data_IF_442905179375
#
_entry.id   IF_442905179375
#
_cell.length_a   1.000
_cell.length_b   1.000
_cell.length_c   1.000
_cell.angle_alpha   90.00
_cell.angle_beta   90.00
_cell.angle_gamma   90.00
#
_symmetry.space_group_name_H-M   'P 1'
#
loop_
_entity.id
_entity.type
_entity.pdbx_description
1 polymer ?
#
# COMPACT_ATOMS: atom_id res chain seq x y z
N UNK A 1 -3.95 -7.62 15.09
CA UNK A 1 -4.81 -6.79 15.66
C UNK A 1 -4.79 -5.64 15.64
N UNK A 2 -4.43 -4.77 13.60
CA UNK A 2 -4.73 -3.39 13.73
C UNK A 2 -5.69 -3.18 12.02
N UNK A 3 -6.91 -3.63 11.96
CA UNK A 3 -7.83 -3.55 11.33
C UNK A 3 -9.21 -3.29 11.62
N UNK A 4 -9.14 -1.47 12.20
CA UNK A 4 -10.33 -0.50 12.27
C UNK A 4 -10.20 0.55 12.59
N UNK A 5 -9.19 1.26 12.60
CA UNK A 5 -8.91 2.64 12.17
C UNK A 5 -8.96 3.63 10.87
N UNK A 6 -9.89 3.38 10.09
CA UNK A 6 -10.20 4.48 8.97
C UNK A 6 -11.42 4.40 7.94
N UNK A 7 -12.38 4.07 8.80
CA UNK A 7 -13.94 4.18 8.02
C UNK A 7 -13.89 5.14 8.35
N UNK A 8 -13.67 5.78 6.63
CA UNK A 8 -13.89 7.17 5.96
C UNK A 8 -15.33 6.91 5.53
N UNK A 9 -16.29 6.74 6.47
CA UNK A 9 -17.68 6.41 5.89
C UNK A 9 -18.20 7.92 4.48
N UNK A 10 -17.58 7.12 3.62
CA UNK A 10 -17.39 8.11 2.45
C UNK A 10 -18.78 8.09 1.94
N UNK A 11 -19.95 9.28 2.58
CA UNK A 11 -20.87 9.26 2.13
C UNK A 11 -21.14 10.03 0.51
N UNK A 12 -21.57 8.67 -0.48
CA UNK A 12 -20.90 9.01 -2.09
C UNK A 12 -21.88 9.85 -2.05
N UNK A 13 -21.61 11.19 -2.55
CA UNK A 13 -22.63 12.16 -3.63
C UNK A 13 -22.67 11.89 -4.47
N UNK A 14 -23.81 10.97 -5.30
CA UNK A 14 -23.98 10.60 -6.39
C UNK A 14 -24.02 11.85 -7.21
N UNK A 15 -24.09 11.80 -8.56
CA UNK A 15 -24.86 12.54 -9.90
C UNK A 15 -26.56 12.49 -9.43
N UNK A 16 -27.01 11.39 -9.51
CA UNK A 16 -28.54 11.05 -9.02
C UNK A 16 -28.83 11.96 -7.52
N UNK A 17 -28.28 12.02 -6.66
CA UNK A 17 -28.31 12.75 -5.32
C UNK A 17 -28.52 14.42 -5.63
N UNK A 18 -27.97 15.01 -6.64
CA UNK A 18 -27.63 16.32 -7.05
C UNK A 18 -28.98 16.38 -7.98
N UNK A 19 -29.24 15.57 -9.01
CA UNK A 19 -30.62 15.80 -10.15
C UNK A 19 -31.86 15.79 -9.49
N UNK A 20 -31.61 15.22 -8.11
CA UNK A 20 -33.45 15.04 -7.16
C UNK A 20 -32.86 15.88 -6.08
N UNK A 21 -31.91 16.70 -6.33
CA UNK A 21 -32.29 17.80 -5.08
C UNK A 21 -33.04 18.91 -4.80
N UNK A 22 -33.67 19.30 -3.53
CA UNK A 22 -35.03 20.77 -3.98
C UNK A 22 -34.37 21.48 -2.69
N UNK A 23 -34.08 22.34 -3.33
CA UNK A 23 -33.86 23.53 -2.16
C UNK A 23 -35.56 23.76 -1.99
N UNK A 24 -35.87 24.74 -0.45
CA UNK A 24 -36.76 25.54 -0.08
C UNK A 24 -36.91 27.25 -0.54
N UNK A 25 -37.83 27.48 -0.62
CA UNK A 25 -38.10 29.22 -1.54
C UNK A 25 -38.28 29.61 0.21
N UNK A 26 -36.83 30.85 -0.24
CA UNK A 26 -37.54 32.07 1.24
C UNK A 26 -38.25 33.33 0.62
N UNK A 27 -39.26 33.26 1.29
CA UNK A 27 -40.69 34.15 1.19
C UNK A 27 -40.05 35.70 1.62
N UNK A 28 -39.35 36.14 2.73
CA UNK A 28 -39.01 37.08 3.65
C UNK A 28 -37.23 38.12 3.16
N UNK A 29 -36.64 37.19 2.71
CA UNK A 29 -34.94 37.71 1.73
C UNK A 29 -34.81 37.35 0.28
N UNK A 30 -34.11 37.81 0.01
CA UNK A 30 -33.50 38.04 -1.39
C UNK A 30 -33.12 36.46 -1.33
N UNK A 31 -33.26 35.21 -2.42
CA UNK A 31 -33.15 34.09 -2.38
C UNK A 31 -31.94 33.44 -3.64
N UNK A 32 -31.46 32.83 -3.85
CA UNK A 32 -30.72 32.44 -5.05
C UNK A 32 -31.88 32.36 -6.06
N UNK A 33 -31.42 33.04 -7.19
CA UNK A 33 -31.91 32.57 -8.68
C UNK A 33 -32.10 30.93 -9.19
N UNK A 34 -33.43 30.45 -9.02
CA UNK A 34 -33.35 28.98 -9.37
C UNK A 34 -33.16 29.25 -10.78
N UNK A 35 -33.28 29.85 -11.40
CA UNK A 35 -32.08 29.18 -13.06
C UNK A 35 -31.30 29.42 -13.23
N UNK A 36 -30.76 30.01 -12.34
CA UNK A 36 -28.81 30.00 -12.31
C UNK A 36 -28.43 28.39 -10.80
N UNK A 37 -29.23 28.33 -10.06
CA UNK A 37 -29.30 27.42 -9.26
C UNK A 37 -28.91 26.14 -10.11
N UNK A 38 -30.06 26.18 -10.84
CA UNK A 38 -30.17 24.67 -11.95
C UNK A 38 -29.10 24.15 -13.02
N UNK A 39 -28.79 25.34 -13.27
CA UNK A 39 -27.58 24.99 -14.07
C UNK A 39 -26.16 25.20 -13.30
N UNK A 40 -26.38 25.75 -12.23
CA UNK A 40 -25.14 25.29 -11.69
C UNK A 40 -25.17 23.73 -11.31
N UNK A 41 -26.22 23.35 -10.63
CA UNK A 41 -26.24 22.03 -10.19
C UNK A 41 -26.12 21.15 -11.64
N UNK A 42 -26.48 21.30 -12.94
CA UNK A 42 -26.46 21.08 -14.33
C UNK A 42 -24.67 20.28 -14.25
N UNK A 43 -24.13 21.19 -14.27
CA UNK A 43 -22.70 21.59 -14.15
C UNK A 43 -21.89 20.68 -13.19
N UNK A 44 -22.66 20.70 -11.80
CA UNK A 44 -21.74 19.88 -10.69
C UNK A 44 -22.25 18.95 -10.63
N UNK A 45 -23.54 18.34 -11.57
CA UNK A 45 -23.85 16.53 -11.98
C UNK A 45 -22.82 15.72 -12.63
N UNK A 46 -22.37 16.83 -14.09
CA UNK A 46 -21.92 16.35 -14.85
C UNK A 46 -20.02 16.01 -14.09
N UNK A 47 -19.78 16.98 -13.33
CA UNK A 47 -18.46 16.74 -12.68
C UNK A 47 -18.41 15.51 -12.03
N UNK A 48 -19.68 15.03 -11.18
CA UNK A 48 -19.72 13.70 -10.11
C UNK A 48 -19.34 13.24 -10.84
N UNK A 49 -20.92 12.71 -12.73
CA UNK A 49 -20.85 11.84 -13.92
C UNK A 49 -19.08 11.57 -13.81
N UNK A 50 -18.57 12.19 -14.33
CA UNK A 50 -17.67 12.18 -14.81
C UNK A 50 -15.97 11.74 -14.04
N UNK A 51 -16.06 12.17 -12.73
CA UNK A 51 -15.28 11.78 -11.97
C UNK A 51 -15.95 10.45 -10.85
N UNK A 52 -17.03 9.78 -10.81
CA UNK A 52 -17.25 8.73 -10.69
C UNK A 52 -16.97 7.67 -11.84
N UNK A 53 -17.07 8.08 -12.87
CA UNK A 53 -16.73 7.18 -14.28
C UNK A 53 -15.02 7.03 -14.04
N UNK A 54 -14.44 7.87 -13.79
CA UNK A 54 -12.75 7.63 -13.86
C UNK A 54 -12.86 6.85 -12.82
N UNK A 55 -13.39 7.08 -11.48
CA UNK A 55 -13.16 6.36 -10.29
C UNK A 55 -13.58 4.45 -10.60
N UNK A 56 -14.49 4.19 -11.53
CA UNK A 56 -15.18 3.02 -11.50
C UNK A 56 -13.64 2.42 -12.92
N UNK A 57 -13.41 3.19 -13.84
CA UNK A 57 -12.55 2.73 -14.46
C UNK A 57 -10.75 2.41 -14.24
N UNK A 58 -11.03 3.74 -13.15
CA UNK A 58 -9.50 3.06 -12.34
C UNK A 58 -9.65 1.70 -11.30
N UNK A 59 -10.79 1.43 -10.91
CA UNK A 59 -11.03 0.61 -10.08
C UNK A 59 -11.07 -0.93 -10.78
N UNK A 60 -11.35 -1.09 -12.16
CA UNK A 60 -11.85 -2.06 -12.76
C UNK A 60 -10.23 -2.01 -13.44
N UNK A 61 -9.54 -1.74 -14.20
CA UNK A 61 -8.34 -1.15 -14.28
C UNK A 61 -7.14 -2.30 -13.07
N UNK A 62 -7.29 -1.38 -12.07
CA UNK A 62 -6.70 -2.29 -10.68
C UNK A 62 -6.79 -3.61 -10.28
N UNK A 63 -8.13 -3.73 -10.60
CA UNK A 63 -8.39 -5.52 -10.48
C UNK A 63 -7.70 -6.42 -11.70
N UNK A 64 -8.04 -5.56 -12.93
CA UNK A 64 -7.37 -6.56 -13.96
C UNK A 64 -6.25 -6.88 -13.46
N UNK A 65 -4.90 -5.52 -13.17
CA UNK A 65 -3.69 -5.44 -12.93
C UNK A 65 -3.26 -6.69 -11.75
N UNK A 66 -4.15 -6.53 -10.74
CA UNK A 66 -4.02 -7.44 -9.70
C UNK A 66 -4.44 -8.92 -9.84
N UNK A 67 -5.15 -9.21 -11.08
CA UNK A 67 -5.67 -10.69 -11.66
C UNK A 67 -4.31 -11.27 -12.29
N UNK A 68 -3.66 -9.96 -13.51
CA UNK A 68 -2.68 -10.34 -13.95
C UNK A 68 -1.08 -10.86 -13.10
N UNK A 69 -0.97 -9.81 -11.98
CA UNK A 69 0.37 -10.41 -11.26
C UNK A 69 -0.38 -11.37 -10.40
N UNK A 70 -1.32 -11.96 -9.80
CA UNK A 70 -1.69 -13.33 -9.56
C UNK A 70 -1.51 -14.73 -10.80
N UNK A 71 -2.07 -14.05 -12.13
CA UNK A 71 -1.05 -15.35 -13.31
C UNK A 71 -0.05 -15.19 -13.29
N UNK A 72 1.16 -14.19 -13.31
CA UNK A 72 2.01 -14.27 -13.25
C UNK A 72 3.36 -15.14 -11.73
N UNK A 73 2.52 -14.81 -10.35
CA UNK A 73 2.55 -15.46 -9.68
C UNK A 73 2.19 -17.06 -9.80
N UNK A 74 1.46 -17.54 -10.38
CA UNK A 74 0.96 -18.75 -10.57
C UNK A 74 1.72 -19.46 -11.19
N UNK A 75 2.22 -18.79 -12.58
CA UNK A 75 3.05 -19.70 -13.46
C UNK A 75 4.06 -19.57 -13.23
N UNK A 76 5.05 -18.76 -12.05
CA UNK A 76 6.41 -18.72 -11.59
C UNK A 76 6.24 -19.97 -10.29
N UNK A 77 5.43 -20.13 -10.16
CA UNK A 77 5.34 -20.90 -8.92
C UNK A 77 5.55 -22.51 -9.81
N UNK A 78 4.56 -22.61 -10.56
CA UNK A 78 4.76 -23.77 -11.49
C UNK A 78 6.06 -24.04 -11.97
N UNK A 79 6.66 -23.01 -12.72
CA UNK A 79 7.79 -23.11 -13.54
C UNK A 79 9.46 -23.37 -12.02
N UNK A 80 8.67 -23.19 -10.93
CA UNK A 80 9.88 -23.21 -10.08
C UNK A 80 9.91 -24.29 -9.54
N UNK A 81 8.47 -25.10 -9.23
CA UNK A 81 8.52 -26.67 -9.41
C UNK A 81 9.33 -27.23 -9.65
N UNK A 82 8.81 -27.19 -11.55
CA UNK A 82 9.79 -27.97 -12.00
C UNK A 82 11.19 -27.94 -11.95
N UNK A 83 11.59 -26.79 -11.82
CA UNK A 83 13.41 -26.55 -11.52
C UNK A 83 13.40 -27.33 -10.14
N UNK A 84 12.50 -26.98 -9.47
CA UNK A 84 12.94 -28.23 -7.97
C UNK A 84 12.88 -29.85 -8.05
N UNK A 85 11.95 -30.13 -8.97
CA UNK A 85 11.86 -31.37 -9.25
C UNK A 85 12.84 -31.83 -10.15
N UNK A 86 13.78 -31.11 -11.12
CA UNK A 86 14.64 -31.75 -11.73
C UNK A 86 15.66 -31.61 -10.62
N UNK A 87 16.06 -30.51 -9.93
CA UNK A 87 16.75 -30.49 -8.70
C UNK A 87 16.84 -31.55 -7.69
N UNK A 88 15.89 -32.23 -7.05
CA UNK A 88 16.02 -33.18 -6.26
C UNK A 88 15.59 -34.44 -6.78
N UNK A 89 15.68 -35.26 -7.96
CA UNK A 89 16.05 -36.08 -8.52
C UNK A 89 17.36 -36.61 -8.21
N UNK A 90 17.75 -37.70 -7.30
CA UNK A 90 18.99 -37.93 -6.81
C UNK A 90 19.65 -38.99 -7.70
N UNK A 91 20.81 -38.11 -8.66
CA UNK A 91 21.97 -39.02 -9.52
C UNK A 91 21.87 -40.33 -9.04
N UNK A 92 21.10 -41.73 -9.74
CA UNK A 92 21.24 -42.52 -9.34
C UNK A 92 22.87 -43.03 -9.50
N UNK A 93 23.30 -43.75 -8.80
CA UNK A 93 25.11 -44.07 -8.39
C UNK A 93 24.92 -44.85 -9.40
N UNK A 94 25.76 -44.63 -10.25
CA UNK A 94 26.74 -45.62 -11.02
C UNK A 94 27.68 -46.30 -9.74
N UNK A 95 27.36 -47.09 -9.45
CA UNK A 95 28.28 -47.94 -8.53
C UNK A 95 29.92 -48.04 -8.88
N UNK A 96 30.82 -48.44 -8.00
CA UNK A 96 31.80 -48.50 -7.88
C UNK A 96 33.30 -48.59 -8.73
N UNK A 97 34.69 -48.22 -8.23
CA UNK A 97 35.54 -48.33 -8.60
C UNK A 97 36.80 -47.64 -8.20
N UNK A 98 37.38 -47.97 -7.03
CA UNK A 98 39.10 -48.03 -6.51
C UNK A 98 39.38 -45.58 -6.86
N UNK A 99 40.18 -45.85 -5.36
CA UNK A 99 41.50 -45.47 -5.21
C UNK A 99 41.46 -45.10 -4.40
N UNK A 100 41.91 -45.35 -2.87
CA UNK A 100 42.67 -45.05 -1.91
C UNK A 100 44.28 -44.53 -2.18
N UNK A 101 43.97 -43.30 -1.76
CA UNK A 101 45.74 -42.30 -1.41
C UNK A 101 46.18 -42.25 -0.76
N UNK A 102 46.34 -43.04 0.92
CA UNK A 102 47.20 -42.35 1.89
C UNK A 102 48.48 -41.68 1.39
N UNK A 103 48.37 -40.60 1.53
CA UNK A 103 49.98 -40.25 1.59
C UNK A 103 50.16 -39.56 3.51
N UNK A 104 51.43 -38.71 3.74
CA UNK A 104 51.31 -39.14 5.32
C UNK A 104 51.58 -37.89 5.97
N UNK A 105 51.30 -37.82 7.50
CA UNK A 105 51.60 -37.00 7.77
C UNK A 105 53.19 -35.82 7.48
N UNK A 106 53.03 -34.75 7.36
CA UNK A 106 53.94 -33.61 8.18
C UNK A 106 53.05 -32.75 9.05
N UNK A 107 53.77 -32.52 10.25
CA UNK A 107 53.40 -31.86 11.12
C UNK A 107 53.62 -30.27 11.44
N UNK A 108 52.77 -29.29 11.61
CA UNK A 108 53.50 -28.06 10.99
C UNK A 108 52.02 -26.81 11.70
N UNK A 109 52.13 -26.65 12.68
CA UNK A 109 51.27 -25.89 13.06
C UNK A 109 49.84 -24.89 12.64
N UNK A 110 48.88 -24.64 13.77
CA UNK A 110 48.02 -23.89 13.69
C UNK A 110 48.16 -22.51 12.75
N UNK A 111 46.48 -21.98 12.69
CA UNK A 111 46.21 -20.65 12.86
C UNK A 111 45.45 -20.48 12.00
N UNK A 112 43.88 -20.47 12.05
CA UNK A 112 43.06 -19.62 12.07
C UNK A 112 42.06 -20.34 10.40
N UNK A 113 41.18 -20.28 10.09
CA UNK A 113 39.51 -19.87 10.35
C UNK A 113 38.58 -20.64 9.92
N UNK A 114 37.36 -20.53 10.59
CA UNK A 114 36.16 -20.64 10.14
C UNK A 114 35.76 -20.15 8.88
N UNK A 115 35.86 -21.08 7.70
CA UNK A 115 35.35 -20.16 6.63
C UNK A 115 33.77 -19.92 6.85
N UNK A 116 33.55 -19.12 7.49
CA UNK A 116 32.10 -18.59 7.45
C UNK A 116 31.45 -18.58 5.73
N UNK A 117 30.50 -19.44 5.19
CA UNK A 117 29.92 -19.43 4.29
C UNK A 117 29.80 -18.01 3.55
N UNK A 118 30.38 -17.79 2.36
CA UNK A 118 30.52 -16.11 1.88
C UNK A 118 28.90 -15.69 2.04
N UNK A 119 28.78 -14.62 3.40
CA UNK A 119 27.76 -13.19 2.82
C UNK A 119 27.55 -12.98 1.53
N UNK A 120 26.59 -13.65 0.87
CA UNK A 120 26.93 -12.88 -0.59
C UNK A 120 26.49 -11.46 -0.31
N UNK A 121 26.42 -9.77 -0.28
CA UNK A 121 26.15 -9.03 -0.50
C UNK A 121 25.39 -8.65 -1.47
N UNK A 122 23.28 -8.39 -0.91
CA UNK A 122 22.66 -8.13 -1.64
C UNK A 122 23.12 -6.66 -1.94
N UNK A 123 23.72 -5.83 -3.02
CA UNK A 123 23.50 -4.48 -3.57
C UNK A 123 22.44 -3.64 -3.02
N UNK A 124 22.82 -2.72 -2.53
CA UNK A 124 21.72 -1.77 -2.23
C UNK A 124 21.90 -1.28 -1.05
N UNK A 125 22.71 0.51 -0.74
CA UNK A 125 23.30 0.71 0.09
C UNK A 125 22.90 1.23 1.38
N UNK A 126 20.92 1.11 1.72
CA UNK A 126 21.00 1.17 2.98
C UNK A 126 20.50 0.03 3.21
N UNK A 127 21.01 -0.47 4.13
CA UNK A 127 20.71 -1.85 4.41
C UNK A 127 19.09 -2.11 5.37
N UNK A 128 18.17 -3.01 5.47
CA UNK A 128 17.01 -2.52 5.68
C UNK A 128 17.09 -1.85 7.02
N UNK A 129 18.00 -1.80 8.47
CA UNK A 129 17.81 -1.21 9.26
C UNK A 129 18.34 0.19 9.17
N UNK A 130 18.88 0.42 8.01
CA UNK A 130 18.96 2.43 7.76
C UNK A 130 17.90 2.90 7.56
N UNK A 131 16.94 1.91 6.42
CA UNK A 131 15.77 2.30 5.82
C UNK A 131 15.12 2.54 7.09
N UNK A 132 14.52 0.97 8.01
CA UNK A 132 13.90 1.15 9.08
C UNK A 132 13.91 2.67 10.39
N UNK A 133 15.20 2.74 10.20
CA UNK A 133 15.46 3.98 11.36
C UNK A 133 15.30 5.31 10.73
N UNK A 134 15.42 5.55 9.31
CA UNK A 134 14.92 6.65 8.66
C UNK A 134 13.45 7.03 8.79
N UNK A 135 12.50 5.61 8.80
CA UNK A 135 11.40 5.65 8.95
C UNK A 135 10.91 5.87 9.99
N UNK A 136 10.89 5.18 10.91
CA UNK A 136 11.03 5.58 12.18
C UNK A 136 11.38 7.44 12.59
N UNK A 137 12.62 7.86 12.20
CA UNK A 137 13.18 9.12 12.74
C UNK A 137 11.65 9.84 11.36
N UNK A 138 11.37 10.12 10.56
CA UNK A 138 10.02 10.46 9.82
C UNK A 138 9.09 10.31 10.23
N UNK A 139 8.78 9.64 11.10
CA UNK A 139 7.15 9.18 11.54
C UNK A 139 7.46 10.42 13.00
N UNK A 140 8.23 10.04 13.82
CA UNK A 140 8.72 11.00 14.94
C UNK A 140 8.32 12.30 14.70
N UNK A 141 9.52 12.88 13.75
CA UNK A 141 9.03 14.15 13.10
C UNK A 141 7.32 14.61 12.97
N UNK A 142 6.68 13.78 12.39
CA UNK A 142 5.71 13.93 12.25
C UNK A 142 4.45 13.96 13.34
N UNK A 143 4.87 13.23 14.22
CA UNK A 143 3.99 13.19 15.35
C UNK A 143 3.81 14.28 16.26
N UNK A 144 5.60 15.01 16.14
CA UNK A 144 5.87 16.48 17.15
C UNK A 144 5.14 17.39 16.14
N UNK A 145 5.42 17.01 15.00
CA UNK A 145 4.10 18.63 14.09
C UNK A 145 2.34 18.33 14.25
N UNK A 146 2.08 17.08 14.73
CA UNK A 146 0.35 17.14 14.82
C UNK A 146 0.47 17.73 16.28
N UNK A 147 0.99 17.08 16.93
CA UNK A 147 0.80 17.54 18.27
C UNK A 147 0.84 19.51 19.32
N UNK A 148 1.51 20.04 17.86
CA UNK A 148 1.79 21.27 17.94
C UNK A 148 0.68 22.02 17.05
N UNK A 149 -0.40 21.15 16.28
CA UNK A 149 -1.51 21.47 15.91
C UNK A 149 -2.66 20.98 17.28
N UNK A 150 -2.93 22.61 17.67
CA UNK A 150 -3.72 22.09 18.47
C UNK A 150 -5.12 22.41 18.15
N UNK A 151 -6.15 21.47 17.61
CA UNK A 151 -7.28 21.61 16.99
C UNK A 151 -8.02 22.12 18.12
N UNK A 152 -8.22 23.13 18.76
CA UNK A 152 -8.78 23.40 19.60
C UNK A 152 -10.31 22.69 19.50
N UNK A 153 -10.99 21.98 20.18
CA UNK A 153 -12.10 21.48 20.21
C UNK A 153 -13.12 23.19 20.23
N UNK A 154 -14.07 22.99 19.22
CA UNK A 154 -14.97 24.94 19.11
C UNK A 154 -15.88 24.52 20.70
N UNK A 155 -15.57 25.44 21.17
CA UNK A 155 -15.97 26.03 22.53
C UNK A 155 -17.31 26.45 22.30
N UNK A 156 -18.27 25.63 22.41
CA UNK A 156 -19.85 25.49 22.54
C UNK A 156 -20.24 27.01 23.56
N UNK A 157 -20.04 28.18 23.98
CA UNK A 157 -20.42 29.04 24.18
C UNK A 157 -21.76 29.55 23.55
N UNK A 158 -22.78 29.21 23.59
CA UNK A 158 -23.95 29.73 23.56
C UNK A 158 -23.84 31.63 23.61
N UNK A 159 -23.79 32.13 22.87
CA UNK A 159 -24.61 33.92 22.78
C UNK A 159 -25.65 33.39 22.82
N UNK A 160 -26.34 34.23 24.39
CA UNK A 160 -27.85 34.88 24.41
C UNK A 160 -27.77 36.17 24.18
N UNK A 161 -29.06 36.90 23.30
CA UNK A 161 -28.96 38.15 23.10
C UNK A 161 -29.41 38.99 24.42
N UNK A 162 -29.87 40.01 24.27
CA UNK A 162 -29.83 41.00 25.27
C UNK A 162 -31.80 41.11 25.37
N UNK A 163 -32.10 41.27 26.01
CA UNK A 163 -34.15 41.48 26.15
C UNK A 163 -34.40 41.45 27.22
#
# INVERSE_FOLDING_TARGET
>A
MLSSCFRVEIVTLSAQNVRDARFGTTRIRAGYNLAEVDAFLDQVEDTIAHASSEGQRLGDEVEALRSQVQQLQGRLAAAQRELQEAQSTPVAAPDEGHATVITPTDDGASTTENVVVSDVPPAGEEGLVAIRDRVREMLTRQLALVDDLDIDAPDGSADSPPG
#
